data_IF_375210179859
#
_entry.id   IF_375210179859
#
_cell.length_a   1.000
_cell.length_b   1.000
_cell.length_c   1.000
_cell.angle_alpha   90.00
_cell.angle_beta   90.00
_cell.angle_gamma   90.00
#
_symmetry.space_group_name_H-M   'P 1'
#
loop_
_entity.id
_entity.type
_entity.pdbx_description
1 polymer ?
#
# COMPACT_ATOMS: atom_id res chain seq x y z
N UNK A 1 -10.22 30.24 -75.70
CA UNK A 1 -9.00 29.54 -75.06
C UNK A 1 -8.97 30.03 -73.82
N UNK A 2 -9.11 28.58 -72.99
CA UNK A 2 -8.99 28.93 -71.53
C UNK A 2 -9.09 30.78 -70.64
N UNK A 3 -9.63 30.31 -69.61
CA UNK A 3 -9.27 29.64 -68.15
C UNK A 3 -10.28 29.29 -67.75
N UNK A 4 -10.41 27.86 -67.09
CA UNK A 4 -11.62 27.33 -65.99
C UNK A 4 -11.17 27.40 -64.66
N UNK A 5 -12.02 27.07 -63.68
CA UNK A 5 -12.10 27.10 -62.23
C UNK A 5 -12.07 28.02 -61.46
N UNK A 6 -13.39 28.18 -60.62
CA UNK A 6 -14.00 27.51 -59.46
C UNK A 6 -12.80 27.13 -58.68
N UNK A 7 -12.90 27.67 -57.06
CA UNK A 7 -13.58 26.93 -56.10
C UNK A 7 -13.33 27.83 -54.89
N UNK A 8 -14.19 28.29 -54.30
CA UNK A 8 -14.92 28.81 -52.94
C UNK A 8 -13.10 28.25 -51.88
N UNK A 9 -12.85 29.10 -51.05
CA UNK A 9 -12.06 28.69 -50.29
C UNK A 9 -12.64 29.54 -48.75
N UNK A 10 -13.78 28.14 -48.58
CA UNK A 10 -14.27 28.74 -47.48
C UNK A 10 -12.79 27.60 -46.16
N UNK A 11 -12.40 28.23 -45.48
CA UNK A 11 -11.71 28.32 -44.52
C UNK A 11 -12.26 26.99 -43.51
N UNK A 12 -11.54 25.59 -43.83
CA UNK A 12 -12.02 24.80 -42.85
C UNK A 12 -10.73 24.88 -41.80
N UNK A 13 -11.13 25.82 -40.67
CA UNK A 13 -10.36 25.28 -39.30
C UNK A 13 -11.51 24.51 -38.89
N UNK A 14 -11.44 23.23 -38.95
CA UNK A 14 -11.84 22.25 -38.29
C UNK A 14 -11.02 22.51 -37.07
N UNK A 15 -11.88 23.13 -35.84
CA UNK A 15 -12.19 23.03 -34.45
C UNK A 15 -11.37 21.78 -34.27
N UNK A 16 -10.33 21.21 -34.18
CA UNK A 16 -10.13 19.82 -33.60
C UNK A 16 -9.69 20.18 -32.32
N UNK A 17 -10.75 20.71 -31.22
CA UNK A 17 -11.26 20.53 -29.78
C UNK A 17 -11.30 19.09 -30.01
N UNK A 18 -10.34 18.28 -29.51
CA UNK A 18 -10.37 17.38 -28.78
C UNK A 18 -10.63 17.41 -27.39
N UNK A 19 -11.74 16.91 -26.97
CA UNK A 19 -11.94 17.55 -24.97
C UNK A 19 -11.13 16.90 -24.51
N UNK A 20 -10.20 18.08 -24.32
CA UNK A 20 -8.76 17.36 -23.63
C UNK A 20 -9.54 17.49 -22.05
N UNK A 21 -9.61 16.42 -21.33
CA UNK A 21 -10.08 16.54 -20.04
C UNK A 21 -9.12 16.61 -19.40
N UNK A 22 -9.54 18.23 -18.54
CA UNK A 22 -8.57 18.69 -17.37
C UNK A 22 -7.96 18.28 -16.34
N UNK A 23 -6.29 18.59 -16.00
CA UNK A 23 -5.82 17.83 -15.03
C UNK A 23 -6.62 18.35 -13.76
N UNK A 24 -7.09 17.68 -12.71
CA UNK A 24 -7.19 17.54 -11.53
C UNK A 24 -6.40 17.04 -10.40
N UNK A 25 -5.92 18.30 -8.85
CA UNK A 25 -5.85 17.79 -7.81
C UNK A 25 -6.33 17.32 -6.63
N UNK A 26 -7.17 16.61 -5.89
CA UNK A 26 -7.75 16.36 -5.05
C UNK A 26 -7.07 15.84 -3.41
N UNK A 27 -6.86 17.14 -2.57
CA UNK A 27 -6.69 16.77 -1.50
C UNK A 27 -7.74 16.11 -0.55
N UNK A 28 -7.27 14.77 -0.16
CA UNK A 28 -8.52 14.36 0.32
C UNK A 28 -8.16 14.31 1.92
N UNK A 29 -6.91 14.24 2.38
CA UNK A 29 -6.46 14.23 4.02
C UNK A 29 -5.27 15.20 3.97
N UNK A 30 -5.39 15.99 4.70
CA UNK A 30 -4.02 17.43 5.26
C UNK A 30 -4.12 17.28 6.42
N UNK A 31 -2.90 16.85 7.28
CA UNK A 31 -2.38 16.69 8.51
C UNK A 31 -3.39 16.38 9.13
N UNK A 32 -4.05 14.98 8.80
CA UNK A 32 -4.93 14.39 9.56
C UNK A 32 -4.65 13.31 10.43
N UNK A 33 -4.78 12.86 11.62
CA UNK A 33 -4.66 12.25 12.55
C UNK A 33 -5.16 11.15 12.68
N UNK A 34 -4.06 10.31 12.47
CA UNK A 34 -4.41 8.62 12.28
C UNK A 34 -3.24 7.90 14.06
N UNK A 35 -4.68 7.31 14.83
CA UNK A 35 -4.16 7.44 16.21
C UNK A 35 -4.85 6.17 17.09
N UNK A 36 -4.99 6.17 18.08
CA UNK A 36 -5.75 5.39 18.86
C UNK A 36 -6.04 5.99 20.42
N UNK A 37 -7.29 5.75 20.21
CA UNK A 37 -8.13 6.93 21.19
C UNK A 37 -7.39 8.67 21.72
N UNK A 38 -6.95 8.96 20.14
CA UNK A 38 -6.30 10.19 20.38
C UNK A 38 -7.46 11.39 19.89
N UNK A 39 -6.94 12.53 19.29
CA UNK A 39 -6.99 13.24 18.61
C UNK A 39 -7.66 12.86 17.31
N UNK A 40 -9.30 13.73 17.57
CA UNK A 40 -10.11 13.73 16.30
C UNK A 40 -9.72 14.43 14.95
N UNK A 41 -9.75 13.91 14.00
CA UNK A 41 -10.15 14.76 12.31
C UNK A 41 -10.54 16.00 12.80
N UNK A 42 -9.64 16.86 12.23
CA UNK A 42 -10.00 18.33 12.01
C UNK A 42 -11.28 18.79 10.70
N UNK A 43 -11.25 18.12 9.80
CA UNK A 43 -12.47 17.98 8.65
C UNK A 43 -13.51 17.61 9.18
N UNK A 44 -14.78 17.71 9.27
CA UNK A 44 -15.85 17.02 9.61
C UNK A 44 -16.26 16.01 8.51
N UNK A 45 -16.01 15.94 7.82
CA UNK A 45 -15.98 15.22 6.36
C UNK A 45 -15.19 13.91 6.25
N UNK A 46 -14.36 13.78 7.49
CA UNK A 46 -13.66 12.61 7.89
C UNK A 46 -14.09 11.98 9.09
N UNK A 47 -14.05 10.70 8.73
CA UNK A 47 -15.14 9.47 9.86
C UNK A 47 -13.85 8.71 10.34
N UNK A 48 -13.39 8.85 11.65
CA UNK A 48 -12.51 8.23 12.26
C UNK A 48 -13.29 6.48 12.91
N UNK A 49 -12.98 6.13 13.10
CA UNK A 49 -12.88 4.37 13.47
C UNK A 49 -12.12 3.44 14.02
N UNK A 50 -12.39 2.80 14.59
CA UNK A 50 -11.49 1.59 15.46
C UNK A 50 -10.55 2.54 16.42
N UNK A 51 -11.43 3.68 17.24
CA UNK A 51 -11.09 4.67 18.06
C UNK A 51 -9.72 5.68 17.26
N UNK A 52 -10.19 5.98 16.08
CA UNK A 52 -8.48 6.35 15.07
C UNK A 52 -7.94 5.98 14.54
N UNK A 53 -7.98 4.46 14.53
CA UNK A 53 -6.90 3.46 13.43
C UNK A 53 -7.09 3.91 12.04
N UNK A 54 -8.07 4.06 11.83
CA UNK A 54 -8.96 4.43 10.61
C UNK A 54 -9.82 5.77 10.02
N UNK A 55 -9.31 6.01 9.49
CA UNK A 55 -9.71 7.45 8.71
C UNK A 55 -10.20 6.86 7.16
N UNK A 56 -12.34 7.69 7.04
CA UNK A 56 -12.24 7.13 5.69
C UNK A 56 -13.17 8.49 5.43
N UNK A 57 -13.10 9.29 4.41
CA UNK A 57 -13.78 10.02 3.58
C UNK A 57 -14.21 10.32 2.16
N UNK A 58 -15.54 10.14 1.98
CA UNK A 58 -16.40 10.48 0.60
C UNK A 58 -15.83 10.96 -0.10
N UNK A 59 -16.00 11.22 -1.24
CA UNK A 59 -14.77 11.48 -2.47
C UNK A 59 -15.63 12.01 -3.41
N UNK A 60 -15.73 12.75 -4.56
CA UNK A 60 -16.36 12.33 -5.78
C UNK A 60 -15.11 13.32 -6.76
N UNK A 61 -14.86 12.60 -7.53
CA UNK A 61 -13.35 12.70 -8.68
C UNK A 61 -14.39 13.17 -9.33
N UNK A 62 -13.87 13.88 -10.74
CA UNK A 62 -13.76 14.13 -11.47
C UNK A 62 -14.38 12.79 -12.41
N UNK A 63 -15.64 12.47 -13.56
CA UNK A 63 -15.46 11.84 -13.89
C UNK A 63 -14.81 12.42 -15.56
N UNK A 64 -13.91 10.91 -15.51
CA UNK A 64 -12.67 11.02 -17.08
C UNK A 64 -13.81 9.82 -18.28
N UNK A 65 -14.45 10.34 -19.07
CA UNK A 65 -14.85 9.26 -19.81
C UNK A 65 -13.74 8.16 -20.37
N UNK A 66 -12.71 9.31 -20.98
CA UNK A 66 -11.58 8.56 -21.65
C UNK A 66 -10.67 7.81 -20.85
N UNK A 67 -11.07 7.59 -19.08
CA UNK A 67 -9.65 7.62 -18.42
C UNK A 67 -8.91 8.61 -17.99
N UNK A 68 -7.96 8.54 -17.35
CA UNK A 68 -6.83 9.68 -16.79
C UNK A 68 -5.85 8.67 -16.38
N UNK A 69 -4.33 9.01 -16.23
CA UNK A 69 -3.17 8.74 -15.84
C UNK A 69 -3.83 9.44 -14.14
N UNK A 70 -3.03 8.83 -13.28
CA UNK A 70 -3.41 8.87 -11.64
C UNK A 70 -2.52 8.69 -10.78
N UNK A 71 -2.20 9.59 -10.05
CA UNK A 71 -1.01 9.04 -8.87
C UNK A 71 -1.31 9.68 -7.79
N UNK A 72 -2.00 8.60 -6.95
CA UNK A 72 -1.64 8.93 -5.06
C UNK A 72 -0.49 9.45 -4.54
N UNK A 73 -0.44 10.21 -3.89
CA UNK A 73 0.69 10.59 -2.94
C UNK A 73 0.21 10.66 -1.86
N UNK A 74 0.87 10.15 -0.65
CA UNK A 74 0.56 9.92 1.01
C UNK A 74 2.21 10.66 1.22
N UNK A 75 2.11 11.42 2.30
CA UNK A 75 2.92 12.35 3.31
C UNK A 75 2.95 11.67 4.45
N UNK A 76 3.61 11.34 5.51
CA UNK A 76 3.24 10.42 6.60
C UNK A 76 4.47 11.57 8.00
N UNK A 77 4.21 11.85 8.90
CA UNK A 77 4.29 12.55 10.14
C UNK A 77 4.01 11.54 10.93
N UNK A 78 5.55 10.95 11.64
CA UNK A 78 4.95 10.84 13.29
C UNK A 78 4.18 11.71 14.16
N UNK A 79 3.33 11.30 15.31
CA UNK A 79 2.82 12.67 15.75
C UNK A 79 2.82 12.19 17.62
N UNK A 80 3.67 11.36 17.50
CA UNK A 80 4.42 10.89 18.81
C UNK A 80 4.71 9.13 18.78
N UNK A 81 3.95 8.50 17.97
CA UNK A 81 4.45 7.13 17.91
C UNK A 81 5.47 6.45 17.31
N UNK A 82 6.34 5.71 18.29
CA UNK A 82 7.72 5.62 17.79
C UNK A 82 8.14 4.65 17.25
N UNK A 83 6.87 3.33 16.15
CA UNK A 83 7.42 2.33 15.82
C UNK A 83 6.94 2.31 14.13
N UNK A 84 7.53 1.47 14.05
CA UNK A 84 6.92 1.02 11.97
C UNK A 84 5.73 -0.03 11.63
N UNK A 85 4.95 0.97 12.15
CA UNK A 85 3.16 0.32 12.09
C UNK A 85 3.33 -0.25 9.97
N UNK A 86 2.58 -1.12 10.20
CA UNK A 86 1.69 -1.02 8.85
C UNK A 86 0.61 -0.19 8.85
N UNK A 87 0.84 -0.08 6.98
CA UNK A 87 -0.21 1.13 6.84
C UNK A 87 -0.70 1.00 5.78
N UNK A 88 -2.09 1.04 5.04
CA UNK A 88 -2.99 0.89 4.16
C UNK A 88 -3.67 2.53 3.21
N UNK A 89 -3.62 2.38 2.33
CA UNK A 89 -4.19 3.36 1.44
C UNK A 89 -4.95 2.64 0.85
N UNK A 90 -6.61 2.92 0.84
CA UNK A 90 -7.65 2.07 0.45
C UNK A 90 -8.59 3.18 0.24
N UNK A 91 -9.39 1.84 -0.63
CA UNK A 91 -10.91 2.61 -1.39
C UNK A 91 -11.76 1.56 -0.96
N UNK A 92 -13.15 2.00 -1.21
CA UNK A 92 -14.64 1.04 -1.42
C UNK A 92 -15.78 2.04 -2.52
N UNK A 93 -15.74 1.22 -3.66
CA UNK A 93 -16.49 1.75 -4.77
C UNK A 93 -17.50 1.36 -4.56
N UNK A 94 -17.81 -0.03 -4.36
CA UNK A 94 -18.97 -0.91 -4.46
C UNK A 94 -19.70 -0.91 -3.18
N UNK A 95 -20.71 -0.39 -2.79
CA UNK A 95 -21.22 0.20 -1.58
C UNK A 95 -22.95 -0.84 -1.64
N UNK A 96 -23.03 -1.48 -2.79
CA UNK A 96 -24.36 -2.39 -2.82
C UNK A 96 -24.19 -4.01 -2.03
N UNK A 97 -23.09 -3.93 -1.55
CA UNK A 97 -22.68 -5.66 -1.16
C UNK A 97 -22.08 -4.87 0.52
N UNK A 98 -21.88 -5.51 1.27
CA UNK A 98 -21.35 -6.05 2.33
C UNK A 98 -19.85 -5.32 2.69
N UNK A 99 -18.88 -4.60 2.91
CA UNK A 99 -18.01 -3.39 2.67
C UNK A 99 -17.37 -3.24 4.17
N UNK A 100 -16.05 -3.13 3.84
CA UNK A 100 -15.64 -2.88 5.45
C UNK A 100 -16.03 -1.12 5.68
N UNK A 101 -16.82 -0.21 5.37
CA UNK A 101 -17.38 0.92 5.61
C UNK A 101 -18.48 0.23 6.61
N UNK A 102 -20.02 -0.35 5.92
CA UNK A 102 -20.45 -0.50 6.56
C UNK A 102 -20.80 -1.82 7.18
N UNK A 103 -19.12 -2.56 7.59
CA UNK A 103 -18.44 -3.11 8.97
C UNK A 103 -18.26 -2.48 9.82
N UNK A 104 -17.75 -1.08 9.51
CA UNK A 104 -17.29 -0.03 10.05
C UNK A 104 -18.76 1.16 10.86
N UNK A 105 -19.15 1.34 10.52
CA UNK A 105 -20.34 2.92 10.19
C UNK A 105 -21.61 1.96 10.79
N UNK A 106 -22.18 1.05 9.68
CA UNK A 106 -23.65 0.47 9.87
C UNK A 106 -24.10 -0.76 10.70
N UNK A 107 -23.07 -1.24 11.51
CA UNK A 107 -22.68 -2.72 12.31
C UNK A 107 -23.30 -3.73 11.99
N UNK A 108 -23.08 -4.04 10.31
CA UNK A 108 -23.02 -5.47 9.34
C UNK A 108 -21.78 -5.95 10.15
N UNK A 109 -21.66 -7.46 9.80
CA UNK A 109 -20.84 -8.25 10.31
C UNK A 109 -20.26 -9.15 8.80
N UNK A 110 -19.02 -9.37 8.78
CA UNK A 110 -18.19 -10.12 7.73
C UNK A 110 -19.51 -11.34 7.36
N UNK A 111 -19.84 -11.63 6.05
CA UNK A 111 -19.90 -13.14 6.05
C UNK A 111 -19.30 -14.22 6.43
N UNK A 112 -20.05 -14.94 6.40
CA UNK A 112 -19.06 -16.74 7.00
C UNK A 112 -18.31 -17.07 5.80
N UNK A 113 -19.05 -16.79 4.78
CA UNK A 113 -17.98 -17.39 3.27
C UNK A 113 -17.06 -16.00 2.78
N UNK A 114 -17.37 -14.94 3.16
CA UNK A 114 -15.98 -14.22 3.16
C UNK A 114 -14.81 -14.08 3.83
N UNK A 115 -14.13 -15.05 4.49
CA UNK A 115 -13.54 -15.90 4.76
C UNK A 115 -13.25 -17.21 5.46
N UNK A 116 -12.27 -17.55 6.18
CA UNK A 116 -11.59 -18.88 6.14
C UNK A 116 -11.42 -19.05 7.93
N UNK A 117 -12.84 -19.83 8.07
CA UNK A 117 -13.07 -20.11 9.53
C UNK A 117 -13.28 -19.03 10.14
N UNK A 118 -11.99 -18.45 11.19
CA UNK A 118 -11.87 -17.67 12.41
C UNK A 118 -11.15 -16.33 11.47
N UNK A 119 -10.81 -16.60 10.12
CA UNK A 119 -9.80 -15.09 9.49
C UNK A 119 -11.45 -14.60 8.99
N UNK A 120 -11.72 -13.89 9.14
CA UNK A 120 -13.24 -12.73 8.55
C UNK A 120 -13.17 -11.78 7.63
N UNK A 121 -13.45 -11.39 6.50
CA UNK A 121 -13.49 -10.87 5.79
C UNK A 121 -12.28 -10.25 4.53
N UNK A 122 -11.60 -11.40 4.80
CA UNK A 122 -10.47 -11.58 3.85
C UNK A 122 -10.44 -12.06 2.50
N UNK A 123 -11.66 -12.30 2.22
CA UNK A 123 -11.68 -12.95 0.66
C UNK A 123 -13.23 -12.51 0.05
N UNK A 124 -13.33 -12.30 -1.37
CA UNK A 124 -14.54 -11.81 -2.06
C UNK A 124 -15.63 -12.85 -2.31
N UNK A 125 -16.79 -12.49 -1.68
CA UNK A 125 -17.92 -13.47 -1.59
C UNK A 125 -19.26 -12.49 -2.81
N UNK A 126 -20.35 -13.40 -2.92
CA UNK A 126 -21.28 -12.25 -3.40
C UNK A 126 -22.05 -11.96 -2.62
N UNK A 127 -21.71 -11.84 -1.58
CA UNK A 127 -22.60 -10.23 -0.35
C UNK A 127 -21.31 -9.80 -0.15
N UNK A 128 -20.06 -9.99 -0.22
CA UNK A 128 -19.06 -9.16 0.19
C UNK A 128 -18.06 -8.50 -0.83
N UNK A 129 -17.67 -7.20 -0.86
CA UNK A 129 -16.46 -7.08 -1.16
C UNK A 129 -15.38 -6.46 -0.49
N UNK A 130 -14.20 -6.78 -1.21
CA UNK A 130 -12.58 -6.35 0.09
C UNK A 130 -12.28 -5.00 -0.07
N UNK A 131 -11.68 -4.27 0.61
CA UNK A 131 -11.16 -2.78 0.29
C UNK A 131 -10.19 -3.42 -0.70
N UNK A 132 -10.20 -2.30 -1.35
CA UNK A 132 -9.43 -2.03 -2.35
C UNK A 132 -7.93 -1.28 -1.88
N UNK A 133 -6.90 -1.95 -2.02
CA UNK A 133 -6.02 -1.16 -1.78
C UNK A 133 -4.56 -0.52 -2.63
N UNK A 134 -4.68 0.70 -2.65
CA UNK A 134 -4.29 1.54 -3.65
C UNK A 134 -2.56 1.86 -3.32
N UNK A 135 -2.36 1.84 -1.91
CA UNK A 135 -1.06 1.99 -1.87
C UNK A 135 -0.63 1.19 -0.44
N UNK A 136 -0.12 0.23 -0.37
CA UNK A 136 0.46 -0.03 1.33
C UNK A 136 1.49 0.66 1.29
N UNK A 137 2.25 1.07 2.58
CA UNK A 137 3.18 1.37 3.34
C UNK A 137 3.32 0.90 4.42
N UNK A 138 4.80 0.85 5.26
CA UNK A 138 5.37 0.76 6.70
C UNK A 138 5.87 2.02 6.86
N UNK A 139 5.12 2.57 7.92
CA UNK A 139 5.81 3.87 8.68
C UNK A 139 7.52 3.88 8.83
N UNK A 140 8.12 4.69 9.00
CA UNK A 140 9.48 4.71 9.38
C UNK A 140 9.32 4.76 11.35
N UNK A 141 10.36 4.73 11.89
CA UNK A 141 10.84 4.65 13.30
C UNK A 141 10.23 6.17 13.41
N UNK A 142 8.95 6.84 13.66
CA UNK A 142 9.33 8.11 14.74
C UNK A 142 9.65 9.23 13.56
N UNK A 143 9.36 9.54 12.44
CA UNK A 143 10.15 10.36 11.87
C UNK A 143 9.23 11.64 11.50
N UNK A 144 9.32 12.80 11.57
CA UNK A 144 9.31 14.24 12.00
C UNK A 144 9.10 14.69 13.48
N UNK A 145 8.16 13.87 14.57
CA UNK A 145 8.02 14.69 15.96
C UNK A 145 9.38 14.10 16.74
N UNK A 146 10.43 12.77 15.78
CA UNK A 146 11.13 12.99 16.77
C UNK A 146 12.50 13.09 16.00
N UNK A 147 12.42 13.98 15.06
CA UNK A 147 13.58 14.54 13.79
C UNK A 147 14.10 15.98 14.37
N UNK A 148 13.29 16.40 15.15
CA UNK A 148 14.02 17.42 16.22
C UNK A 148 14.48 17.39 16.98
N UNK A 149 16.19 17.12 16.63
CA UNK A 149 17.35 16.96 17.22
C UNK A 149 17.57 18.22 18.16
N UNK A 150 17.17 19.37 18.68
CA UNK A 150 16.79 20.30 19.83
C UNK A 150 15.97 19.95 20.51
N UNK A 151 14.85 19.37 20.46
CA UNK A 151 13.83 18.81 21.02
C UNK A 151 14.13 17.51 21.29
N UNK A 152 14.80 16.62 20.73
CA UNK A 152 15.21 15.21 21.10
C UNK A 152 16.63 15.34 21.32
N UNK A 153 17.39 15.88 21.75
CA UNK A 153 19.05 15.37 21.50
C UNK A 153 19.72 14.03 21.18
N UNK A 154 19.27 13.61 22.94
CA UNK A 154 19.48 12.23 22.63
C UNK A 154 19.74 11.33 21.33
N UNK A 155 18.56 11.61 20.31
CA UNK A 155 18.34 11.18 19.07
C UNK A 155 19.57 11.36 18.01
N UNK A 156 20.36 12.01 17.87
CA UNK A 156 21.87 12.58 17.14
C UNK A 156 22.66 11.17 17.96
N UNK A 157 22.47 10.69 18.84
CA UNK A 157 22.99 9.40 19.46
C UNK A 157 23.06 8.49 18.58
N UNK A 158 21.91 8.08 18.08
CA UNK A 158 21.48 6.78 16.76
C UNK A 158 21.84 7.23 15.08
N UNK A 159 22.39 8.67 15.38
CA UNK A 159 22.04 8.89 13.74
C UNK A 159 23.84 8.63 13.50
N UNK A 160 23.87 7.91 12.37
CA UNK A 160 25.36 7.07 11.83
C UNK A 160 25.68 8.62 10.84
N UNK A 161 27.27 8.69 10.97
CA UNK A 161 27.89 9.80 10.38
C UNK A 161 27.67 9.71 9.17
N UNK A 162 26.88 9.06 8.39
CA UNK A 162 26.73 8.91 6.56
C UNK A 162 25.07 9.71 6.64
N UNK A 163 24.73 9.75 7.80
CA UNK A 163 23.31 10.62 7.63
C UNK A 163 23.48 12.11 8.17
N UNK A 164 23.64 12.88 6.99
CA UNK A 164 23.67 14.38 8.01
C UNK A 164 22.80 14.69 8.77
N UNK A 165 21.51 14.60 8.80
CA UNK A 165 20.17 15.02 9.43
C UNK A 165 18.90 13.91 9.09
N UNK A 166 18.15 13.78 9.84
CA UNK A 166 16.56 13.65 10.30
C UNK A 166 15.94 13.91 9.26
N UNK A 167 15.33 13.38 8.37
CA UNK A 167 13.88 13.81 7.58
C UNK A 167 13.01 14.40 8.09
N UNK A 168 11.82 14.89 8.03
CA UNK A 168 11.08 15.66 9.03
C UNK A 168 9.30 14.96 8.34
N UNK A 169 9.92 14.37 7.37
CA UNK A 169 8.45 13.77 7.13
C UNK A 169 8.69 12.17 6.10
N UNK A 170 8.17 11.43 5.37
CA UNK A 170 8.01 10.38 4.39
C UNK A 170 7.29 10.65 3.66
N UNK A 171 7.27 10.47 2.36
CA UNK A 171 6.27 10.68 1.21
C UNK A 171 6.58 9.78 0.34
N UNK A 172 5.28 9.20 -0.42
CA UNK A 172 5.36 8.04 -1.39
C UNK A 172 4.35 8.72 -2.32
N UNK A 173 4.91 8.08 -3.44
CA UNK A 173 4.01 8.38 -4.67
C UNK A 173 4.08 6.95 -5.41
N UNK A 174 2.67 7.12 -5.91
CA UNK A 174 2.30 5.41 -7.31
C UNK A 174 1.34 6.05 -7.97
N UNK A 175 1.79 6.07 -8.89
CA UNK A 175 0.94 5.13 -10.49
C UNK A 175 0.03 3.79 -10.15
N UNK A 176 -1.04 4.61 -10.03
CA UNK A 176 -2.25 3.87 -9.96
C UNK A 176 -3.20 3.99 -10.71
N UNK A 177 -2.79 4.32 -12.45
CA UNK A 177 -3.78 4.19 -13.23
C UNK A 177 -4.66 3.15 -13.85
N UNK A 178 -3.97 2.03 -13.69
CA UNK A 178 -4.80 0.88 -13.79
C UNK A 178 -6.11 0.65 -12.98
N UNK A 179 -6.37 1.17 -12.00
CA UNK A 179 -7.30 1.69 -10.94
C UNK A 179 -8.68 2.68 -11.56
N UNK A 180 -8.32 3.20 -11.98
CA UNK A 180 -8.79 4.50 -12.89
C UNK A 180 -10.36 4.41 -12.87
N UNK A 181 -11.18 3.17 -13.40
CA UNK A 181 -12.35 2.89 -12.77
C UNK A 181 -13.01 2.95 -11.50
N UNK A 182 -12.11 2.63 -11.08
CA UNK A 182 -12.36 2.87 -8.96
C UNK A 182 -12.04 4.21 -8.82
N UNK A 183 -11.25 5.03 -9.26
CA UNK A 183 -11.30 6.25 -8.76
C UNK A 183 -11.48 7.56 -9.27
N UNK A 184 -12.65 7.20 -10.01
CA UNK A 184 -13.58 8.08 -10.88
C UNK A 184 -14.91 8.48 -9.93
N UNK A 185 -15.72 9.40 -10.57
CA UNK A 185 -16.43 9.55 -10.40
C UNK A 185 -16.80 9.79 -8.12
N UNK A 186 -18.17 9.12 -7.41
CA UNK A 186 -18.36 9.31 -5.68
C UNK A 186 -17.63 7.55 -5.74
N UNK A 187 -16.56 7.79 -4.30
CA UNK A 187 -16.27 6.81 -3.87
C UNK A 187 -15.58 6.86 -2.60
N UNK A 188 -15.43 5.81 -1.49
CA UNK A 188 -14.78 6.11 -0.34
C UNK A 188 -13.74 5.63 -0.10
N UNK A 189 -12.03 6.76 0.02
CA UNK A 189 -11.28 6.70 -0.09
C UNK A 189 -10.51 6.62 1.75
N UNK A 190 -9.84 5.66 2.30
CA UNK A 190 -9.75 5.95 3.63
C UNK A 190 -8.05 5.68 3.85
N UNK A 191 -7.49 5.55 4.62
CA UNK A 191 -5.78 5.39 5.55
C UNK A 191 -6.15 4.71 6.75
N UNK A 192 -5.52 3.66 6.98
CA UNK A 192 -5.94 2.79 7.95
C UNK A 192 -4.09 2.61 8.30
N UNK A 193 -3.76 2.87 9.71
CA UNK A 193 -2.31 2.50 10.54
C UNK A 193 -2.58 1.83 11.57
N UNK A 194 -1.89 0.93 11.86
CA UNK A 194 -1.54 -0.28 12.85
C UNK A 194 -0.89 0.47 14.08
N UNK A 195 -1.42 1.96 14.20
CA UNK A 195 -1.09 2.57 16.07
C UNK A 195 -1.70 2.13 16.95
N UNK A 196 -1.29 2.00 18.11
CA UNK A 196 -1.75 1.59 19.34
C UNK A 196 -1.40 2.69 20.53
N UNK A 197 -1.42 3.96 20.25
CA UNK A 197 -1.03 5.38 20.38
C UNK A 197 -1.57 6.47 20.18
N UNK A 198 -1.80 6.95 21.40
CA UNK A 198 -2.96 8.33 21.21
C UNK A 198 -2.15 9.30 20.70
N UNK A 199 -1.19 9.53 20.23
CA UNK A 199 -0.51 10.20 19.61
C UNK A 199 -0.54 10.16 18.42
N UNK A 200 0.21 8.85 17.82
CA UNK A 200 0.09 8.22 16.37
C UNK A 200 0.41 8.66 15.75
N UNK A 201 -0.21 9.61 14.12
CA UNK A 201 0.64 9.53 13.16
C UNK A 201 -0.14 10.88 12.76
N UNK A 202 0.07 12.11 11.48
CA UNK A 202 -0.52 12.97 10.75
C UNK A 202 -0.03 12.55 9.54
N UNK A 203 -1.38 12.05 8.43
CA UNK A 203 -1.07 12.25 7.09
C UNK A 203 -1.62 13.27 6.33
N UNK A 204 -1.21 13.77 5.07
CA UNK A 204 -1.88 14.11 3.96
C UNK A 204 -1.59 12.57 2.99
N UNK A 205 -2.83 12.78 2.31
CA UNK A 205 -3.08 12.07 1.17
C UNK A 205 -3.83 12.88 -0.10
N UNK A 206 -3.34 12.55 -1.35
CA UNK A 206 -3.62 13.36 -2.59
C UNK A 206 -3.79 12.37 -3.69
N UNK A 207 -5.06 12.88 -4.94
CA UNK A 207 -5.02 12.53 -6.06
C UNK A 207 -4.51 12.73 -6.84
N UNK A 208 -3.92 13.03 -8.20
CA UNK A 208 -3.11 13.53 -8.66
C UNK A 208 -3.48 13.11 -10.38
N UNK A 209 -4.60 13.90 -11.13
CA UNK A 209 -5.13 13.41 -12.29
C UNK A 209 -4.66 13.96 -13.67
N UNK A 210 -3.71 13.77 -14.56
CA UNK A 210 -3.33 14.64 -15.65
C UNK A 210 -4.72 14.68 -16.89
N UNK A 211 -5.24 14.00 -16.59
CA UNK A 211 -6.44 14.32 -17.75
C UNK A 211 -6.36 13.66 -18.94
N UNK A 212 -4.79 13.31 -19.44
CA UNK A 212 -4.69 12.34 -20.44
C UNK A 212 -5.14 11.29 -20.30
N UNK A 213 -6.02 11.00 -21.84
CA UNK A 213 -6.61 9.46 -22.03
C UNK A 213 -5.78 7.74 -21.76
N UNK A 214 -6.53 7.38 -20.99
CA UNK A 214 -5.86 6.25 -20.53
C UNK A 214 -6.50 4.80 -20.49
N UNK A 215 -6.56 3.53 -21.10
CA UNK A 215 -7.43 2.58 -20.73
C UNK A 215 -7.93 2.47 -19.40
N UNK A 216 -9.26 2.50 -19.20
CA UNK A 216 -9.82 2.30 -17.85
C UNK A 216 -10.57 0.98 -17.65
N UNK A 217 -9.91 -0.28 -17.07
CA UNK A 217 -10.22 -1.43 -17.14
C UNK A 217 -11.15 -1.53 -15.77
N UNK A 218 -12.02 -2.67 -16.04
CA UNK A 218 -12.70 -3.27 -14.87
C UNK A 218 -12.09 -3.88 -14.08
N UNK A 219 -12.17 -3.23 -12.75
CA UNK A 219 -11.50 -4.05 -11.59
C UNK A 219 -12.30 -5.03 -10.71
N UNK A 220 -11.88 -5.75 -10.12
CA UNK A 220 -12.45 -7.08 -8.86
C UNK A 220 -11.34 -6.96 -8.14
N UNK A 221 -11.44 -6.99 -7.02
CA UNK A 221 -10.62 -7.10 -5.38
C UNK A 221 -11.43 -8.28 -5.50
N UNK A 222 -10.31 -9.27 -4.87
CA UNK A 222 -10.46 -10.63 -4.58
C UNK A 222 -10.12 -10.98 -3.55
N UNK A 223 -8.84 -10.38 -2.56
CA UNK A 223 -8.47 -10.60 -1.03
C UNK A 223 -7.79 -9.52 -0.79
N UNK A 224 -7.87 -9.31 0.67
CA UNK A 224 -7.03 -8.37 1.31
C UNK A 224 -7.32 -9.17 3.25
N UNK A 225 -6.12 -9.18 3.53
CA UNK A 225 -5.77 -10.06 4.47
C UNK A 225 -5.38 -9.44 5.75
N UNK A 226 -5.37 -7.78 5.53
CA UNK A 226 -5.50 -6.96 6.02
C UNK A 226 -6.91 -6.86 7.25
N UNK A 227 -6.17 -6.73 8.49
CA UNK A 227 -7.46 -6.60 9.84
C UNK A 227 -7.70 -5.33 10.10
N UNK A 228 -8.37 -4.66 9.22
CA UNK A 228 -8.90 -3.66 9.33
C UNK A 228 -9.86 -3.24 10.76
N UNK A 229 -10.85 -4.38 10.78
CA UNK A 229 -11.97 -4.02 12.04
C UNK A 229 -12.81 -5.33 12.77
N UNK A 230 -11.90 -5.47 13.77
CA UNK A 230 -12.41 -6.87 14.53
C UNK A 230 -11.75 -8.13 13.57
N UNK A 231 -10.71 -8.16 12.69
CA UNK A 231 -10.33 -9.40 11.88
C UNK A 231 -9.06 -9.44 12.58
N UNK A 232 -8.61 -11.25 13.06
CA UNK A 232 -7.43 -11.67 13.36
C UNK A 232 -6.84 -10.95 13.12
N UNK A 233 -4.97 -11.14 12.73
CA UNK A 233 -3.80 -11.39 12.64
C UNK A 233 -4.03 -13.00 11.39
N UNK A 234 -3.40 -12.33 10.02
CA UNK A 234 -3.67 -13.23 8.71
C UNK A 234 -2.02 -14.40 9.46
N UNK A 235 -2.62 -14.86 9.96
CA UNK A 235 -1.35 -16.13 9.90
C UNK A 235 -1.90 -17.61 9.53
N UNK A 236 -3.30 -17.43 8.70
CA UNK A 236 -3.96 -18.25 7.91
C UNK A 236 -2.44 -19.56 7.20
N UNK A 237 -2.36 -18.89 6.48
CA UNK A 237 -1.40 -19.32 5.59
C UNK A 237 -0.54 -20.81 6.12
N UNK A 238 -0.53 -20.38 7.40
CA UNK A 238 0.90 -21.13 7.93
C UNK A 238 0.04 -23.04 8.40
N UNK A 239 -1.02 -22.51 7.93
CA UNK A 239 -2.07 -23.90 8.08
C UNK A 239 -2.59 -24.46 6.98
N UNK A 240 -2.87 -23.58 6.09
CA UNK A 240 -3.77 -23.82 4.89
C UNK A 240 -3.34 -22.55 3.93
N UNK A 241 -3.31 -23.15 2.19
CA UNK A 241 -3.25 -22.34 1.30
C UNK A 241 -4.57 -21.39 1.26
N UNK A 242 -4.48 -20.61 0.89
CA UNK A 242 -5.63 -19.41 0.70
C UNK A 242 -6.39 -19.85 -0.88
N UNK A 243 -7.85 -20.61 -0.87
CA UNK A 243 -8.08 -20.76 -1.93
C UNK A 243 -9.45 -19.98 -2.40
N UNK A 244 -9.77 -19.66 -3.49
CA UNK A 244 -11.33 -18.41 -4.11
C UNK A 244 -11.32 -19.05 -5.37
N UNK A 245 -12.76 -19.08 -5.58
CA UNK A 245 -13.44 -19.28 -6.44
C UNK A 245 -13.71 -18.27 -7.12
N UNK A 246 -13.37 -17.43 -8.15
CA UNK A 246 -13.62 -16.46 -8.94
C UNK A 246 -14.66 -16.66 -9.78
N UNK A 247 -15.51 -15.79 -10.02
CA UNK A 247 -16.83 -15.68 -10.85
C UNK A 247 -16.55 -14.52 -11.64
N UNK A 248 -15.73 -14.92 -13.15
CA UNK A 248 -16.21 -13.55 -14.38
C UNK A 248 -18.00 -13.62 -14.93
N UNK A 249 -18.34 -12.46 -15.45
CA UNK A 249 -19.75 -12.56 -15.64
C UNK A 249 -19.84 -12.36 -17.09
N UNK A 250 -18.71 -12.23 -17.84
CA UNK A 250 -18.27 -12.22 -19.18
C UNK A 250 -17.19 -12.38 -19.44
N UNK A 251 -16.75 -12.61 -21.08
CA UNK A 251 -14.93 -13.22 -21.25
C UNK A 251 -14.44 -11.68 -21.03
N UNK A 252 -13.37 -12.03 -21.16
CA UNK A 252 -12.28 -10.82 -19.78
C UNK A 252 -11.32 -10.81 -20.76
N UNK A 253 -10.66 -9.80 -21.28
CA UNK A 253 -9.24 -9.35 -22.17
C UNK A 253 -8.69 -8.83 -20.94
N UNK A 254 -7.49 -9.18 -21.91
CA UNK A 254 -6.03 -8.82 -20.87
C UNK A 254 -5.83 -8.73 -19.65
N UNK A 255 -6.52 -9.89 -19.21
CA UNK A 255 -6.58 -9.78 -17.14
C UNK A 255 -5.27 -9.60 -16.85
N UNK A 256 -5.01 -9.07 -16.03
CA UNK A 256 -3.98 -8.99 -14.99
C UNK A 256 -3.95 -8.99 -13.40
N UNK A 257 -3.56 -10.14 -12.80
CA UNK A 257 -3.40 -9.95 -11.43
C UNK A 257 -2.37 -9.14 -10.88
N UNK A 258 -3.22 -8.66 -9.96
CA UNK A 258 -1.87 -8.00 -8.67
C UNK A 258 -2.01 -8.00 -7.85
N UNK A 259 -0.58 -8.32 -6.86
CA UNK A 259 -0.33 -9.22 -5.69
C UNK A 259 0.77 -8.03 -5.11
N UNK A 260 -0.47 -7.91 -3.77
CA UNK A 260 0.47 -6.76 -2.94
C UNK A 260 0.94 -7.87 -1.49
N UNK A 261 1.86 -7.93 -1.20
CA UNK A 261 2.66 -8.94 -0.06
C UNK A 261 3.79 -8.00 0.80
N UNK A 262 3.49 -8.82 2.04
CA UNK A 262 4.53 -8.14 3.04
C UNK A 262 4.05 -9.46 4.44
N UNK A 263 5.91 -9.61 4.41
CA UNK A 263 5.67 -10.69 5.79
C UNK A 263 5.66 -10.10 6.98
N UNK A 264 5.67 -10.11 8.28
CA UNK A 264 5.62 -9.22 9.70
C UNK A 264 5.83 -10.71 10.80
N UNK A 265 6.57 -9.85 11.75
CA UNK A 265 7.17 -11.22 12.94
C UNK A 265 7.80 -10.43 13.44
N UNK A 266 8.10 -9.07 14.30
CA UNK A 266 9.17 -8.62 14.50
C UNK A 266 10.10 -8.77 15.50
N UNK A 267 9.70 -10.10 15.86
CA UNK A 267 11.21 -10.97 16.79
C UNK A 267 11.41 -11.61 15.84
N UNK A 268 13.03 -11.88 16.57
CA UNK A 268 14.83 -12.63 15.91
C UNK A 268 13.84 -14.11 15.11
N UNK A 269 13.96 -13.92 14.16
CA UNK A 269 13.76 -15.38 13.53
C UNK A 269 12.19 -15.55 12.54
N UNK A 270 11.42 -14.14 12.87
CA UNK A 270 9.72 -14.63 12.67
C UNK A 270 10.04 -13.92 11.11
N UNK A 271 8.42 -13.91 10.63
CA UNK A 271 8.32 -13.97 8.84
C UNK A 271 9.12 -12.65 8.41
N UNK A 272 8.71 -11.34 9.24
CA UNK A 272 9.55 -9.95 8.98
C UNK A 272 11.24 -10.42 8.48
N UNK A 273 12.01 -10.99 9.21
CA UNK A 273 13.36 -11.28 8.88
C UNK A 273 13.80 -13.04 8.31
N UNK A 274 12.98 -13.59 7.83
CA UNK A 274 13.06 -14.41 7.40
C UNK A 274 12.94 -14.33 5.34
N UNK A 275 13.31 -15.02 4.69
CA UNK A 275 12.68 -15.48 3.35
C UNK A 275 11.98 -16.72 3.37
N UNK A 276 10.58 -16.27 2.80
CA UNK A 276 9.33 -16.93 3.01
C UNK A 276 8.79 -16.98 1.55
N UNK A 277 8.87 -17.95 0.85
CA UNK A 277 8.30 -18.14 -0.60
C UNK A 277 6.59 -18.11 -0.29
N UNK A 278 6.42 -17.25 -1.22
CA UNK A 278 4.96 -16.85 -2.06
C UNK A 278 4.44 -17.87 -3.53
N UNK A 279 3.72 -18.46 -3.45
CA UNK A 279 3.58 -19.19 -4.61
C UNK A 279 1.68 -18.61 -4.89
N UNK A 280 1.45 -18.15 -6.28
CA UNK A 280 0.65 -17.85 -6.99
C UNK A 280 -0.25 -18.91 -7.63
N UNK A 281 -0.90 -19.24 -7.71
CA UNK A 281 -1.86 -19.95 -8.73
C UNK A 281 -3.04 -20.13 -9.45
N UNK A 282 -3.05 -19.70 -10.51
CA UNK A 282 -4.67 -19.74 -11.55
C UNK A 282 -5.17 -20.61 -12.25
N UNK A 283 -6.08 -21.20 -11.86
CA UNK A 283 -6.74 -22.45 -11.88
C UNK A 283 -5.63 -23.61 -12.40
N UNK A 284 -5.16 -23.87 -11.14
CA UNK A 284 -3.46 -24.70 -10.78
C UNK A 284 -2.53 -24.67 -11.56
N UNK A 285 -2.64 -23.56 -12.38
CA UNK A 285 -1.09 -22.98 -13.14
C UNK A 285 -0.54 -21.85 -12.28
N UNK A 286 0.50 -22.11 -11.80
CA UNK A 286 1.74 -21.37 -11.15
C UNK A 286 1.93 -20.03 -12.23
N UNK A 287 1.47 -18.96 -11.58
CA UNK A 287 1.29 -17.66 -12.02
C UNK A 287 2.39 -16.66 -11.29
N UNK A 288 2.60 -16.57 -10.37
CA UNK A 288 3.71 -16.05 -9.28
C UNK A 288 4.59 -17.11 -8.89
N UNK A 289 5.77 -17.66 -8.72
CA UNK A 289 6.70 -18.02 -7.03
C UNK A 289 7.54 -17.28 -7.11
N UNK A 290 7.48 -16.23 -6.06
CA UNK A 290 8.54 -15.58 -5.71
C UNK A 290 9.05 -15.65 -4.16
N UNK A 291 10.09 -15.21 -4.04
CA UNK A 291 10.81 -14.38 -2.58
C UNK A 291 10.35 -13.13 -2.06
N UNK A 292 9.38 -12.43 -1.69
CA UNK A 292 9.02 -11.04 -1.59
C UNK A 292 10.22 -10.36 -0.61
N UNK A 293 11.25 -10.17 -1.06
CA UNK A 293 12.41 -10.03 0.00
C UNK A 293 13.00 -8.00 -0.28
N UNK A 294 13.87 -7.76 0.35
CA UNK A 294 14.44 -6.60 0.49
C UNK A 294 15.79 -6.25 1.12
N UNK A 295 16.73 -5.90 0.57
CA UNK A 295 17.68 -5.81 1.04
C UNK A 295 18.66 -4.55 1.03
N UNK A 296 17.88 -3.71 0.87
CA UNK A 296 18.27 -1.92 0.64
C UNK A 296 17.77 -1.29 1.75
N UNK A 297 17.16 -1.58 2.96
CA UNK A 297 16.59 -0.82 3.88
C UNK A 297 17.53 0.19 4.67
N UNK A 298 18.86 0.20 4.55
CA UNK A 298 19.83 1.28 4.84
C UNK A 298 19.73 2.03 4.32
N UNK A 299 19.13 2.14 3.15
CA UNK A 299 18.48 3.32 2.20
C UNK A 299 17.80 4.28 2.47
N UNK A 300 16.97 3.76 4.25
CA UNK A 300 16.02 4.85 4.45
C UNK A 300 16.39 5.11 5.97
N UNK A 301 17.44 4.48 6.63
CA UNK A 301 18.00 4.82 7.54
C UNK A 301 17.51 6.52 8.05
N UNK A 302 17.87 7.49 7.54
CA UNK A 302 17.43 8.95 7.31
C UNK A 302 16.08 9.62 8.08
N UNK A 303 15.15 8.52 7.62
CA UNK A 303 13.95 8.55 7.85
C UNK A 303 13.49 8.00 9.20
N UNK A 304 14.38 7.35 10.10
CA UNK A 304 14.44 6.36 10.95
C UNK A 304 14.97 7.01 12.22
N UNK A 305 14.47 8.28 12.84
CA UNK A 305 15.35 8.54 14.05
C UNK A 305 14.76 7.96 15.75
N UNK A 306 13.92 7.09 15.81
CA UNK A 306 13.81 6.09 16.89
C UNK A 306 13.96 4.52 16.86
N UNK A 307 14.51 4.20 15.64
CA UNK A 307 14.89 3.02 15.52
C UNK A 307 15.95 2.34 16.86
N UNK A 308 15.55 1.05 16.93
CA UNK A 308 16.88 0.62 17.90
C UNK A 308 17.57 0.17 17.24
N UNK A 309 18.94 0.17 18.19
CA UNK A 309 20.50 0.41 17.61
C UNK A 309 21.29 -1.05 18.22
N UNK A 310 21.92 -1.78 17.76
CA UNK A 310 22.67 -2.66 18.46
C UNK A 310 24.31 -2.14 17.25
N UNK A 311 24.70 -2.78 18.31
CA UNK A 311 26.76 -2.86 18.29
C UNK A 311 27.51 -3.87 17.97
N UNK A 312 27.82 -4.26 16.32
CA UNK A 312 27.95 -5.43 15.82
C UNK A 312 29.98 -5.00 15.97
N UNK A 313 30.42 -6.30 16.34
CA UNK A 313 31.66 -5.99 15.77
C UNK A 313 32.27 -6.57 14.29
N UNK A 314 32.67 -5.90 13.70
CA UNK A 314 32.82 -6.06 12.37
C UNK A 314 34.67 -5.67 12.09
N UNK A 315 35.01 -5.83 10.52
CA UNK A 315 36.60 -5.57 10.57
C UNK A 315 36.43 -4.36 9.22
N UNK A 316 36.96 -3.80 9.50
CA UNK A 316 37.11 -2.29 8.43
C UNK A 316 38.51 -1.99 7.96
N UNK A 317 38.23 -1.98 6.45
CA UNK A 317 39.53 -1.22 5.82
C UNK A 317 39.44 0.16 5.50
N UNK A 318 40.53 0.61 6.02
CA UNK A 318 40.40 2.55 6.24
C UNK A 318 41.84 3.26 5.86
N UNK A 319 41.51 4.00 5.36
CA UNK A 319 42.52 4.78 5.27
C UNK A 319 42.88 5.52 6.94
N UNK A 320 44.28 5.44 7.24
CA UNK A 320 45.11 5.90 8.30
C UNK A 320 45.45 7.54 8.34
N UNK A 321 45.64 8.05 9.64
CA UNK A 321 46.37 9.37 9.47
C UNK A 321 47.33 9.59 8.31
N UNK A 322 48.18 8.37 8.46
CA UNK A 322 49.18 8.21 7.67
C UNK A 322 49.23 8.22 5.87
N UNK A 323 48.26 8.28 5.29
CA UNK A 323 47.53 8.04 3.78
C UNK A 323 47.52 6.71 3.56
N UNK A 324 48.24 5.51 4.74
CA UNK A 324 48.34 4.11 4.25
C UNK A 324 46.76 3.58 4.40
N UNK A 325 46.38 2.22 4.21
CA UNK A 325 45.50 1.54 4.16
C UNK A 325 45.72 0.48 5.30
N UNK A 326 44.62 0.41 6.72
CA UNK A 326 44.65 0.00 8.18
C UNK A 326 43.73 -1.09 7.91
N UNK A 327 43.69 -2.30 8.39
CA UNK A 327 42.36 -3.22 8.74
C UNK A 327 42.46 -2.99 10.29
N UNK A 328 41.04 -2.89 10.81
CA UNK A 328 41.04 -2.59 12.36
C UNK A 328 39.50 -3.65 12.67
N UNK A 329 39.69 -4.36 13.51
CA UNK A 329 38.53 -4.86 14.29
C UNK A 329 37.96 -3.22 14.89
N UNK A 330 36.20 -3.00 14.42
CA UNK A 330 35.61 -1.85 15.00
C UNK A 330 34.04 -2.60 15.44
N UNK A 331 33.26 -1.91 15.97
CA UNK A 331 32.11 -1.85 17.01
C UNK A 331 31.39 -0.76 15.92
N UNK A 332 30.86 -1.77 14.85
CA UNK A 332 29.72 -0.78 13.97
C UNK A 332 28.25 -1.01 14.55
N UNK A 333 27.57 0.26 13.80
CA UNK A 333 26.07 0.28 14.40
C UNK A 333 25.28 0.10 13.19
N UNK A 334 24.66 -1.72 13.92
CA UNK A 334 23.45 -1.79 12.85
C UNK A 334 21.51 -1.46 13.58
N UNK A 335 21.13 -0.63 13.02
CA UNK A 335 19.86 -0.36 12.93
C UNK A 335 18.73 -0.91 12.72
N UNK A 336 17.89 -1.52 13.69
CA UNK A 336 16.64 -2.15 13.15
C UNK A 336 15.94 -1.86 11.64
N UNK A 337 15.40 -0.56 11.49
CA UNK A 337 15.54 -0.27 10.16
C UNK A 337 16.60 -0.28 8.92
N UNK A 338 17.47 -0.95 9.22
CA UNK A 338 18.77 -1.59 8.33
C UNK A 338 18.74 -2.82 8.08
N UNK A 339 17.86 -3.83 8.64
CA UNK A 339 17.48 -5.13 8.56
C UNK A 339 16.94 -5.61 7.22
N UNK A 340 17.41 -6.34 6.32
CA UNK A 340 16.54 -6.61 5.90
C UNK A 340 15.24 -7.47 5.64
N UNK A 341 14.51 -7.61 4.89
CA UNK A 341 12.87 -7.66 5.59
C UNK A 341 11.66 -8.02 4.41
N UNK A 342 10.82 -8.82 4.70
CA UNK A 342 10.05 -9.19 3.89
C UNK A 342 9.23 -8.24 3.06
N UNK A 343 9.47 -8.06 2.22
CA UNK A 343 8.87 -7.01 1.21
C UNK A 343 9.25 -5.57 1.08
N UNK A 344 9.67 -4.90 2.33
CA UNK A 344 9.31 -3.69 3.00
C UNK A 344 10.54 -3.42 3.90
N UNK A 345 10.71 -2.54 3.91
CA UNK A 345 11.49 -1.14 5.03
C UNK A 345 10.60 -0.14 5.62
N UNK A 346 11.23 -0.27 7.03
CA UNK A 346 10.42 0.89 7.67
C UNK A 346 10.91 2.60 6.99
N UNK A 347 9.29 2.93 6.56
CA UNK A 347 9.31 4.05 5.90
C UNK A 347 9.25 3.84 3.82
N UNK A 348 8.81 2.23 3.69
CA UNK A 348 8.94 2.19 2.36
C UNK A 348 7.33 1.79 2.15
N UNK A 349 6.89 2.27 0.20
CA UNK A 349 5.78 1.62 0.35
C UNK A 349 5.89 0.32 -0.55
N UNK A 350 5.15 -0.76 -0.72
CA UNK A 350 4.81 -1.82 -1.85
C UNK A 350 4.32 -1.55 -2.83
N UNK A 351 5.16 -2.04 -3.94
CA UNK A 351 4.82 -2.36 -4.95
C UNK A 351 3.87 -3.44 -5.37
N UNK A 352 2.91 -3.79 -5.78
CA UNK A 352 2.36 -4.97 -6.89
C UNK A 352 2.94 -5.79 -7.20
N UNK A 353 3.10 -6.80 -7.65
CA UNK A 353 3.35 -7.50 -8.39
C UNK A 353 2.37 -7.74 -9.55
N UNK A 354 2.74 -7.02 -11.11
CA UNK A 354 1.56 -7.55 -12.16
C UNK A 354 2.06 -8.74 -12.75
N UNK A 355 0.76 -9.48 -12.90
CA UNK A 355 0.55 -10.81 -13.32
C UNK A 355 0.05 -10.79 -14.87
N UNK A 356 0.16 -10.94 -15.73
CA UNK A 356 -0.33 -11.49 -16.95
C UNK A 356 -1.19 -12.81 -17.05
N UNK A 357 -2.72 -12.84 -16.36
CA UNK A 357 -3.36 -13.79 -17.32
C UNK A 357 -3.58 -14.01 -19.11
N UNK A 358 -3.76 -12.71 -19.13
CA UNK A 358 -4.14 -12.80 -20.94
C UNK A 358 -6.02 -12.79 -20.82
N UNK A 359 -6.39 -13.01 -21.81
CA UNK A 359 -7.64 -13.44 -21.93
C UNK A 359 -8.66 -14.91 -20.74
N UNK A 360 -9.58 -14.29 -20.42
CA UNK A 360 -10.08 -15.54 -20.05
C UNK A 360 -11.78 -15.50 -19.97
N UNK A 361 -12.16 -16.37 -20.11
CA UNK A 361 -13.25 -16.80 -20.45
C UNK A 361 -14.47 -16.78 -19.54
N UNK A 362 -15.78 -16.64 -19.35
CA UNK A 362 -16.77 -16.30 -18.64
C UNK A 362 -16.96 -17.52 -18.03
N UNK A 363 -16.97 -17.59 -16.87
CA UNK A 363 -16.98 -18.62 -15.93
C UNK A 363 -16.68 -18.37 -14.45
N UNK A 364 -16.22 -19.53 -13.65
CA UNK A 364 -15.52 -19.94 -12.13
C UNK A 364 -14.33 -20.21 -12.70
N UNK A 365 -13.40 -19.75 -12.32
CA UNK A 365 -12.15 -19.50 -12.14
C UNK A 365 -11.46 -19.61 -10.71
N UNK A 366 -9.95 -20.35 -11.03
CA UNK A 366 -9.46 -20.74 -8.98
C UNK A 366 -8.13 -20.10 -8.75
N UNK A 367 -8.39 -19.33 -8.12
CA UNK A 367 -7.15 -18.83 -6.83
C UNK A 367 -6.70 -19.58 -6.58
N UNK A 368 -5.45 -19.74 -5.72
CA UNK A 368 -4.75 -20.06 -4.96
C UNK A 368 -3.95 -19.17 -4.44
N UNK A 369 -3.23 -19.23 -3.08
CA UNK A 369 -2.21 -18.39 -2.68
C UNK A 369 -1.63 -19.32 -1.32
N UNK A 370 -0.23 -19.92 -1.80
CA UNK A 370 0.07 -20.27 -1.21
C UNK A 370 1.69 -19.98 -0.38
N UNK A 371 2.16 -19.78 0.86
CA UNK A 371 2.96 -18.96 1.95
C UNK A 371 3.22 -20.13 2.80
N UNK A 372 4.36 -20.46 2.95
CA UNK A 372 4.99 -21.27 3.75
C UNK A 372 5.20 -20.52 5.33
N UNK A 373 4.05 -19.90 5.76
CA UNK A 373 3.92 -19.09 6.90
C UNK A 373 4.50 -19.65 7.91
N UNK A 374 5.14 -19.00 9.38
CA UNK A 374 5.00 -19.37 11.04
C UNK A 374 3.89 -19.08 11.21
N UNK A 375 3.03 -19.46 12.10
CA UNK A 375 1.98 -19.87 12.73
C UNK A 375 2.22 -18.45 14.36
N UNK A 376 1.23 -18.03 14.38
CA UNK A 376 1.37 -16.92 15.82
C UNK A 376 1.60 -18.13 16.69
N UNK A 377 2.39 -17.65 18.09
CA UNK A 377 3.08 -18.03 19.64
C UNK A 377 2.96 -17.16 20.18
N UNK A 378 2.34 -17.04 20.81
CA UNK A 378 2.13 -16.07 22.13
C UNK A 378 2.29 -14.38 21.31
N UNK A 379 3.42 -13.97 22.20
CA UNK A 379 3.89 -12.62 21.25
C UNK A 379 4.49 -12.79 20.24
N UNK A 380 4.46 -13.82 19.40
CA UNK A 380 5.29 -13.66 18.31
C UNK A 380 3.80 -13.83 16.99
N UNK A 381 4.14 -12.51 16.83
CA UNK A 381 2.82 -12.22 15.70
C UNK A 381 3.16 -12.76 14.39
N UNK A 382 3.49 -13.79 13.91
CA UNK A 382 3.86 -13.99 12.64
C UNK A 382 2.58 -13.95 11.61
N UNK A 383 2.51 -13.16 10.70
CA UNK A 383 1.66 -13.78 9.62
C UNK A 383 1.86 -12.52 8.17
N UNK A 384 0.96 -12.40 8.05
CA UNK A 384 1.13 -12.42 6.05
C UNK A 384 -0.18 -11.22 5.77
N UNK A 385 0.62 -10.24 5.32
CA UNK A 385 -0.52 -9.02 4.88
C UNK A 385 -0.54 -9.20 3.10
N UNK A 386 -1.41 -9.72 2.80
CA UNK A 386 -1.66 -10.14 1.03
C UNK A 386 -3.45 -9.51 0.99
N UNK A 387 -3.13 -8.74 -0.58
CA UNK A 387 -4.30 -8.13 -1.58
C UNK A 387 -3.87 -8.64 -2.35
N UNK A 388 -5.14 -8.88 -3.05
CA UNK A 388 -5.24 -9.81 -4.17
C UNK A 388 -6.16 -8.99 -5.04
N UNK A 389 -6.21 -8.21 -6.44
CA UNK A 389 -7.15 -7.63 -6.97
C UNK A 389 -7.11 -8.18 -8.69
N UNK A 390 -8.33 -8.28 -9.65
CA UNK A 390 -7.64 -8.37 -11.16
C UNK A 390 -8.05 -6.63 -11.75
N UNK A 391 -7.32 -6.16 -12.99
CA UNK A 391 -7.10 -5.54 -13.56
C UNK A 391 -8.18 -5.90 -14.94
N UNK A 392 -9.24 -5.86 -16.15
CA UNK A 392 -9.20 -6.42 -17.33
C UNK A 392 -9.96 -5.74 -17.88
N UNK A 393 -10.03 -5.84 -19.09
CA UNK A 393 -10.89 -5.56 -20.59
C UNK A 393 -12.51 -6.10 -20.48
N UNK A 394 -13.55 -5.54 -20.99
CA UNK A 394 -14.57 -6.51 -21.41
C UNK A 394 -14.68 -6.52 -22.99
#
# INVERSE_FOLDING_TARGET
MKIRKILIFIAFFIYLYGSAQDANVINIFKNTPVNFGGKKPHDSGIQAFQDGRIVIKKITAPVYPNGSDIKVKATLRSAGDRWDKSGSVFIIKDTSRVNLLSVLRDNKTYPSNAGLGEYKGIIRSESYTPALEILRFMTPFGVGFYSDEVAHPKLKLGRPVSVPAWAKEVSWEADVSHLAEALTGTFYIGVWIDTWTAEGYEIDVTLNYSGRPLAKPKILPLVNTIYYAGQKYPDNFAFKPLQLDVRLPADAKNVKLWYITTGHGGHSGGDEFIKIKNTVKWDKKIILDTIPWREDCAAFRRFNPTSGVWIEKDSARFYGKSGKKEIKVIEERLASSDLSRSNWCPGSKVLPYPVLLGNLKKGIHHLEIDIDATPIDGDKLNHWLVSVYLTYEE
#
